data_IF_340003720367
#
_entry.id   IF_340003720367
#
_cell.length_a   1.000
_cell.length_b   1.000
_cell.length_c   1.000
_cell.angle_alpha   90.00
_cell.angle_beta   90.00
_cell.angle_gamma   90.00
#
_symmetry.space_group_name_H-M   'P 1'
#
loop_
_entity.id
_entity.type
_entity.pdbx_description
1 polymer ?
#
# COMPACT_ATOMS: atom_id res chain seq x y z
N UNK A 1 58.37 105.93 -29.62
CA UNK A 1 57.42 105.44 -29.43
C UNK A 1 57.45 105.06 -31.40
N UNK A 2 57.82 103.73 -31.35
CA UNK A 2 57.43 103.28 -32.60
C UNK A 2 57.65 101.54 -32.55
N UNK A 3 56.35 100.71 -32.30
CA UNK A 3 55.97 99.66 -32.30
C UNK A 3 56.13 99.11 -33.56
N UNK A 4 57.16 98.31 -33.95
CA UNK A 4 56.84 97.39 -35.38
C UNK A 4 55.05 96.84 -35.68
N UNK A 5 54.33 97.90 -36.36
CA UNK A 5 53.51 97.00 -36.96
C UNK A 5 53.03 95.95 -37.57
N UNK A 6 52.87 94.69 -37.10
CA UNK A 6 52.43 93.50 -38.19
C UNK A 6 50.96 93.67 -38.92
N UNK A 7 51.35 93.52 -40.22
CA UNK A 7 50.84 94.12 -41.55
C UNK A 7 49.32 93.25 -41.28
N UNK A 8 48.38 93.20 -42.08
CA UNK A 8 47.16 92.56 -41.76
C UNK A 8 47.40 92.33 -42.76
N UNK A 9 47.00 90.61 -42.35
CA UNK A 9 47.22 88.95 -43.11
C UNK A 9 46.04 89.28 -44.52
N UNK A 10 46.83 88.80 -45.19
CA UNK A 10 46.41 89.06 -47.03
C UNK A 10 45.30 88.33 -46.59
N UNK A 11 44.25 88.27 -47.02
CA UNK A 11 42.85 87.82 -47.12
C UNK A 11 42.52 86.38 -48.14
N UNK A 12 43.48 85.79 -48.86
CA UNK A 12 43.34 84.15 -49.27
C UNK A 12 44.32 83.93 -48.19
N UNK A 13 45.64 84.08 -47.28
CA UNK A 13 46.10 83.37 -46.34
C UNK A 13 45.20 83.31 -44.99
N UNK A 14 44.42 84.08 -45.05
CA UNK A 14 43.55 83.94 -44.41
C UNK A 14 42.45 82.50 -44.28
N UNK A 15 41.76 82.88 -45.27
CA UNK A 15 41.33 81.28 -45.59
C UNK A 15 41.43 80.28 -45.96
N UNK A 16 43.08 80.11 -46.08
CA UNK A 16 44.04 78.92 -46.62
C UNK A 16 44.19 78.79 -44.49
N UNK A 17 44.95 79.45 -43.68
CA UNK A 17 44.63 78.89 -42.01
C UNK A 17 42.98 78.83 -41.66
N UNK A 18 41.94 79.01 -42.02
CA UNK A 18 40.80 78.76 -40.97
C UNK A 18 40.35 77.32 -42.06
N UNK A 19 41.09 77.02 -43.06
CA UNK A 19 40.93 75.89 -44.21
C UNK A 19 41.26 74.66 -43.24
N UNK A 20 42.95 74.93 -42.92
CA UNK A 20 44.20 74.19 -41.73
C UNK A 20 43.56 73.83 -40.63
N UNK A 21 42.78 74.77 -40.17
CA UNK A 21 42.09 75.25 -38.82
C UNK A 21 40.84 73.46 -38.75
N UNK A 22 40.05 73.70 -40.16
CA UNK A 22 38.93 73.08 -39.63
C UNK A 22 39.25 71.64 -40.59
N UNK A 23 40.77 70.85 -41.22
CA UNK A 23 40.83 69.98 -41.24
C UNK A 23 41.80 69.48 -40.03
N UNK A 24 42.15 70.45 -39.15
CA UNK A 24 42.56 69.97 -38.19
C UNK A 24 41.81 69.94 -36.30
N UNK A 25 40.41 70.18 -36.92
CA UNK A 25 39.29 70.53 -36.01
C UNK A 25 38.61 68.92 -36.44
N UNK A 26 38.82 68.17 -37.88
CA UNK A 26 38.39 67.08 -38.56
C UNK A 26 39.35 65.67 -38.15
N UNK A 27 40.37 65.98 -38.19
CA UNK A 27 41.33 65.27 -37.65
C UNK A 27 41.24 64.57 -36.50
N UNK A 28 41.42 65.54 -35.38
CA UNK A 28 41.15 65.38 -34.11
C UNK A 28 39.55 64.35 -34.06
N UNK A 29 38.01 64.42 -34.54
CA UNK A 29 37.33 64.03 -34.65
C UNK A 29 37.97 62.50 -35.21
N UNK A 30 38.04 62.51 -36.29
CA UNK A 30 38.70 61.02 -36.50
C UNK A 30 39.48 60.28 -35.62
N UNK A 31 40.32 60.69 -35.13
CA UNK A 31 40.94 60.18 -33.73
C UNK A 31 40.31 59.75 -32.84
N UNK A 32 39.38 60.00 -32.71
CA UNK A 32 38.56 60.52 -31.64
C UNK A 32 37.41 59.04 -32.35
N UNK A 33 37.01 58.81 -33.95
CA UNK A 33 35.83 57.81 -33.84
C UNK A 33 37.09 56.58 -34.34
N UNK A 34 37.89 56.65 -34.31
CA UNK A 34 39.46 55.34 -34.41
C UNK A 34 39.59 54.82 -32.99
N UNK A 35 39.34 55.60 -31.67
CA UNK A 35 39.15 55.13 -30.73
C UNK A 35 37.96 54.35 -30.14
N UNK A 36 37.06 55.27 -30.73
CA UNK A 36 35.19 54.73 -29.82
C UNK A 36 35.66 53.17 -30.84
N UNK A 37 36.22 52.94 -32.41
CA UNK A 37 36.17 51.83 -32.66
C UNK A 37 36.45 51.20 -32.32
N UNK A 38 37.90 51.00 -31.95
CA UNK A 38 38.53 50.20 -30.98
C UNK A 38 37.92 49.52 -29.19
N UNK A 39 37.62 50.55 -28.92
CA UNK A 39 36.34 50.10 -27.93
C UNK A 39 35.34 49.01 -28.18
N UNK A 40 34.52 49.52 -29.18
CA UNK A 40 33.62 48.38 -29.77
C UNK A 40 34.15 46.63 -30.35
N UNK A 41 35.41 46.80 -30.81
CA UNK A 41 36.44 45.72 -31.45
C UNK A 41 36.10 45.06 -29.81
N UNK A 42 36.88 45.54 -28.96
CA UNK A 42 36.97 44.87 -27.54
C UNK A 42 35.99 44.19 -27.35
N UNK A 43 34.60 44.94 -26.99
CA UNK A 43 33.24 44.75 -26.61
C UNK A 43 32.89 43.78 -27.70
N UNK A 44 32.87 43.49 -28.66
CA UNK A 44 32.44 42.86 -29.50
C UNK A 44 33.53 41.34 -29.68
N UNK A 45 34.76 41.57 -29.46
CA UNK A 45 35.46 40.15 -29.34
C UNK A 45 35.41 39.63 -27.89
N UNK A 46 34.78 40.49 -26.57
CA UNK A 46 34.14 40.20 -25.34
C UNK A 46 32.92 39.16 -25.76
N UNK A 47 32.35 40.35 -26.33
CA UNK A 47 30.74 38.99 -26.53
C UNK A 47 30.87 37.66 -27.33
N UNK A 48 31.84 37.74 -28.60
CA UNK A 48 32.07 36.34 -29.24
C UNK A 48 32.58 35.52 -28.04
N UNK A 49 33.23 35.60 -26.90
CA UNK A 49 34.18 34.69 -26.08
C UNK A 49 32.92 34.06 -25.36
N UNK A 50 31.83 35.37 -24.77
CA UNK A 50 30.85 34.78 -24.10
C UNK A 50 29.99 34.31 -24.84
N UNK A 51 29.15 34.05 -26.29
CA UNK A 51 28.87 33.49 -26.99
C UNK A 51 29.34 31.81 -27.57
N UNK A 52 30.44 31.72 -27.14
CA UNK A 52 31.43 30.68 -27.66
C UNK A 52 30.78 29.30 -25.72
N UNK A 53 31.14 30.29 -24.75
CA UNK A 53 31.22 29.78 -23.37
C UNK A 53 29.55 29.12 -23.15
N UNK A 54 28.34 30.38 -23.23
CA UNK A 54 27.31 29.83 -23.65
C UNK A 54 26.96 28.83 -24.65
N UNK A 55 27.22 28.64 -25.72
CA UNK A 55 27.00 27.70 -26.37
C UNK A 55 27.61 26.23 -25.84
N UNK A 56 28.41 26.18 -25.00
CA UNK A 56 29.35 25.31 -24.72
C UNK A 56 28.44 25.02 -23.65
N UNK A 57 27.84 25.31 -22.58
CA UNK A 57 27.33 25.18 -21.44
C UNK A 57 25.45 24.57 -22.07
N UNK A 58 25.01 25.22 -23.15
CA UNK A 58 24.26 24.77 -23.84
C UNK A 58 24.39 23.18 -24.37
N UNK A 59 25.20 23.08 -24.79
CA UNK A 59 25.71 21.68 -25.04
C UNK A 59 25.77 20.67 -24.33
N UNK A 60 26.53 21.34 -22.76
CA UNK A 60 26.68 20.39 -21.55
C UNK A 60 24.90 20.08 -20.67
N UNK A 61 24.03 21.04 -20.72
CA UNK A 61 22.49 21.28 -20.31
C UNK A 61 21.98 20.18 -21.35
N UNK A 62 22.08 20.08 -22.61
CA UNK A 62 21.43 19.35 -23.39
C UNK A 62 21.48 17.80 -23.27
N UNK A 63 23.51 17.30 -22.68
CA UNK A 63 23.55 16.16 -22.65
C UNK A 63 23.02 15.57 -21.20
N UNK A 64 23.01 16.76 -19.91
CA UNK A 64 22.11 16.41 -19.01
C UNK A 64 20.78 16.09 -18.95
N UNK A 65 20.45 16.83 -19.58
CA UNK A 65 18.93 16.14 -20.27
C UNK A 65 18.21 15.28 -20.78
N UNK A 66 19.08 15.00 -21.59
CA UNK A 66 19.00 13.44 -22.37
C UNK A 66 19.02 12.77 -21.08
N UNK A 67 20.28 12.15 -20.17
CA UNK A 67 20.51 11.99 -18.90
C UNK A 67 19.29 11.56 -18.31
N UNK A 68 18.75 12.91 -17.94
CA UNK A 68 17.34 12.52 -16.99
C UNK A 68 16.50 11.64 -17.72
N UNK A 69 15.96 12.22 -19.16
CA UNK A 69 15.10 11.97 -19.88
C UNK A 69 15.59 9.89 -19.64
N UNK A 70 15.93 9.53 -20.37
CA UNK A 70 16.71 8.10 -19.86
C UNK A 70 16.52 7.40 -18.30
N UNK A 71 16.55 8.16 -17.24
CA UNK A 71 16.64 7.66 -16.21
C UNK A 71 15.51 7.84 -15.63
N UNK A 72 14.16 8.80 -16.13
CA UNK A 72 12.94 9.40 -15.93
C UNK A 72 11.99 7.90 -16.85
N UNK A 73 12.64 7.52 -17.88
CA UNK A 73 12.24 5.98 -18.39
C UNK A 73 12.39 4.67 -17.81
N UNK A 74 13.30 4.73 -16.94
CA UNK A 74 13.75 3.62 -16.31
C UNK A 74 12.90 3.50 -14.76
N UNK A 75 12.71 4.62 -14.69
CA UNK A 75 11.97 4.93 -12.97
C UNK A 75 10.68 4.60 -13.32
N UNK A 76 9.75 4.55 -14.31
CA UNK A 76 8.96 4.52 -15.42
C UNK A 76 8.10 3.27 -15.44
N UNK A 77 9.44 2.12 -15.91
CA UNK A 77 9.55 0.94 -16.14
C UNK A 77 9.64 -0.08 -14.77
N UNK A 78 9.94 0.68 -13.93
CA UNK A 78 10.52 -0.17 -12.80
C UNK A 78 9.01 0.26 -12.10
N UNK A 79 8.35 1.61 -11.66
CA UNK A 79 6.78 1.43 -11.38
C UNK A 79 6.84 0.38 -11.65
N UNK A 80 6.37 0.29 -12.84
CA UNK A 80 5.01 -0.53 -13.65
C UNK A 80 5.67 -2.08 -12.81
N UNK A 81 6.62 -2.53 -13.06
CA UNK A 81 7.16 -4.01 -12.34
C UNK A 81 6.61 -3.54 -11.08
N UNK A 82 6.91 -2.84 -9.95
CA UNK A 82 6.74 -3.33 -9.26
C UNK A 82 5.45 -3.63 -8.54
N UNK A 83 4.36 -2.58 -9.44
CA UNK A 83 3.00 -2.53 -9.26
C UNK A 83 2.41 -3.99 -10.03
N UNK A 84 3.15 -4.91 -11.08
CA UNK A 84 3.02 -6.28 -11.19
C UNK A 84 3.07 -7.27 -10.28
N UNK A 85 4.60 -6.95 -10.08
CA UNK A 85 5.29 -8.05 -8.76
C UNK A 85 4.53 -7.87 -7.74
N UNK A 86 3.61 -6.60 -6.77
CA UNK A 86 2.81 -6.47 -5.83
C UNK A 86 1.49 -7.28 -6.12
N UNK A 87 1.19 -6.98 -7.27
CA UNK A 87 -0.50 -8.00 -7.75
C UNK A 87 -0.24 -9.42 -7.68
N UNK A 88 1.21 -9.72 -8.02
CA UNK A 88 1.45 -11.21 -8.27
C UNK A 88 1.37 -11.99 -6.57
N UNK A 89 2.32 -11.26 -5.73
CA UNK A 89 2.56 -11.08 -4.37
C UNK A 89 0.61 -11.49 -4.15
N UNK A 90 0.15 -10.66 -4.15
CA UNK A 90 -1.11 -10.14 -3.82
C UNK A 90 -1.94 -11.53 -3.97
N UNK A 91 -2.07 -12.14 -5.47
CA UNK A 91 -2.83 -13.45 -5.32
C UNK A 91 -1.89 -14.71 -4.88
N UNK A 92 -0.65 -14.39 -4.68
CA UNK A 92 -0.20 -15.21 -3.90
C UNK A 92 -0.35 -16.02 -2.69
N UNK A 93 -0.09 -15.21 -2.20
CA UNK A 93 -0.75 -14.83 -0.90
C UNK A 93 -2.31 -15.39 -0.32
N UNK A 94 -3.13 -15.06 -1.25
CA UNK A 94 -4.89 -15.11 -1.41
C UNK A 94 -4.57 -16.92 -1.32
N UNK A 95 -3.49 -17.28 -2.77
CA UNK A 95 -4.20 -18.83 -3.12
C UNK A 95 -3.36 -19.51 -1.87
N UNK A 96 -2.30 -19.10 -1.29
CA UNK A 96 -1.70 -19.77 0.30
C UNK A 96 -2.65 -19.89 1.24
N UNK A 97 -3.42 -18.66 1.36
CA UNK A 97 -4.26 -18.80 2.76
C UNK A 97 -5.87 -19.86 2.40
N UNK A 98 -5.49 -19.44 0.96
CA UNK A 98 -7.20 -20.68 0.72
C UNK A 98 -6.55 -22.29 0.88
N UNK A 99 -4.84 -22.40 0.26
CA UNK A 99 -4.30 -23.85 0.41
C UNK A 99 -4.27 -24.15 2.10
N UNK A 100 -4.35 -23.24 2.56
CA UNK A 100 -3.56 -23.57 4.09
C UNK A 100 -5.04 -24.05 5.17
N UNK A 101 -6.09 -23.21 4.68
CA UNK A 101 -7.57 -23.01 5.24
C UNK A 101 -8.49 -24.53 4.67
N UNK A 102 -7.62 -25.22 3.46
CA UNK A 102 -8.46 -26.14 2.44
C UNK A 102 -7.74 -27.25 3.36
N UNK A 103 -6.55 -26.94 4.00
CA UNK A 103 -6.21 -28.17 4.75
C UNK A 103 -6.76 -28.60 5.88
N UNK A 104 -7.23 -27.94 6.75
CA UNK A 104 -7.92 -27.49 7.77
C UNK A 104 -9.36 -27.48 8.05
N UNK A 105 -10.06 -28.04 6.67
CA UNK A 105 -10.98 -27.38 6.45
C UNK A 105 -12.35 -28.34 7.40
N UNK A 106 -11.21 -29.53 7.72
CA UNK A 106 -12.51 -30.91 8.11
C UNK A 106 -12.28 -31.01 9.39
N UNK A 107 -11.09 -29.77 10.36
CA UNK A 107 -11.20 -29.47 12.05
C UNK A 107 -12.48 -28.45 12.54
N UNK A 108 -12.57 -29.12 13.36
CA UNK A 108 -13.48 -28.35 14.23
C UNK A 108 -12.81 -27.73 15.60
N UNK A 109 -12.90 -26.87 15.41
CA UNK A 109 -12.28 -25.90 17.23
C UNK A 109 -13.22 -25.60 18.23
N UNK A 110 -13.00 -26.79 19.07
CA UNK A 110 -14.03 -26.20 20.88
C UNK A 110 -13.18 -25.77 21.50
N UNK A 111 -13.62 -24.27 21.84
CA UNK A 111 -13.51 -23.39 22.95
C UNK A 111 -14.35 -23.33 24.33
N UNK A 112 -13.61 -23.08 25.41
CA UNK A 112 -14.25 -22.90 26.64
C UNK A 112 -14.49 -24.17 27.57
N UNK A 113 -13.25 -25.41 27.03
CA UNK A 113 -13.70 -26.56 27.37
C UNK A 113 -12.54 -26.51 28.87
N UNK A 114 -13.29 -26.25 30.09
CA UNK A 114 -11.69 -25.93 31.15
C UNK A 114 -10.92 -27.29 31.01
N UNK A 115 -9.24 -27.14 31.35
CA UNK A 115 -8.51 -27.90 31.24
C UNK A 115 -7.95 -28.92 32.79
N UNK A 116 -8.08 -30.17 32.40
CA UNK A 116 -7.87 -31.21 33.55
C UNK A 116 -6.71 -31.85 33.34
N UNK A 117 -5.99 -32.46 34.47
CA UNK A 117 -4.60 -33.10 34.22
C UNK A 117 -4.90 -34.60 33.33
N UNK A 118 -6.33 -35.39 33.43
CA UNK A 118 -6.10 -36.69 32.72
C UNK A 118 -7.33 -36.45 31.99
N UNK A 119 -7.77 -35.63 31.29
CA UNK A 119 -8.24 -35.55 30.09
C UNK A 119 -8.22 -36.31 29.01
N UNK A 120 -9.53 -37.28 28.82
CA UNK A 120 -10.17 -37.90 27.21
C UNK A 120 -10.84 -36.78 26.39
N UNK A 121 -10.18 -36.63 25.63
CA UNK A 121 -10.61 -35.74 24.57
C UNK A 121 -11.52 -36.15 23.54
N UNK A 122 -11.39 -37.54 23.26
CA UNK A 122 -12.02 -38.50 22.75
C UNK A 122 -13.54 -38.54 23.46
N UNK A 123 -13.93 -39.10 24.66
CA UNK A 123 -15.01 -39.28 25.12
C UNK A 123 -15.67 -37.70 24.94
N UNK A 124 -14.50 -36.70 24.95
CA UNK A 124 -15.26 -35.52 25.53
C UNK A 124 -16.12 -34.92 24.36
N UNK A 125 -15.53 -35.32 22.80
CA UNK A 125 -16.18 -34.83 21.51
C UNK A 125 -17.22 -36.02 21.44
N UNK A 126 -17.33 -37.19 21.98
CA UNK A 126 -18.22 -38.33 21.81
C UNK A 126 -19.36 -37.80 22.76
N UNK A 127 -19.29 -37.12 24.21
CA UNK A 127 -20.74 -36.94 24.73
C UNK A 127 -21.11 -35.80 24.27
N UNK A 128 -19.93 -34.64 23.56
CA UNK A 128 -20.85 -33.76 23.30
C UNK A 128 -21.46 -34.07 21.93
N UNK A 129 -21.35 -34.76 20.91
CA UNK A 129 -21.86 -35.61 19.95
C UNK A 129 -23.59 -35.45 20.68
N UNK A 130 -23.27 -36.61 21.33
CA UNK A 130 -24.58 -37.37 22.05
C UNK A 130 -25.76 -36.35 22.86
N UNK A 131 -24.98 -35.71 23.04
CA UNK A 131 -26.12 -34.18 23.79
C UNK A 131 -26.66 -32.83 22.64
N UNK A 132 -25.66 -33.09 21.68
CA UNK A 132 -26.55 -32.35 20.46
C UNK A 132 -26.99 -33.35 19.51
N UNK A 133 -26.99 -34.02 19.58
CA UNK A 133 -28.36 -35.85 18.71
C UNK A 133 -27.11 -35.47 17.73
N UNK A 134 -26.61 -35.41 17.28
CA UNK A 134 -25.47 -36.19 16.54
C UNK A 134 -24.34 -36.79 17.14
N UNK A 135 -24.20 -37.89 17.04
CA UNK A 135 -23.13 -38.80 17.48
C UNK A 135 -22.07 -38.98 16.42
N UNK A 136 -20.86 -39.16 16.63
CA UNK A 136 -19.35 -38.75 16.22
C UNK A 136 -18.63 -40.21 17.08
N UNK A 137 -17.96 -41.14 16.22
CA UNK A 137 -17.58 -42.14 16.38
C UNK A 137 -15.74 -41.46 16.52
N UNK A 138 -15.19 -42.75 16.97
CA UNK A 138 -13.94 -42.31 17.06
C UNK A 138 -13.13 -42.81 15.36
N UNK A 139 -14.07 -44.08 14.85
CA UNK A 139 -13.89 -44.21 13.35
C UNK A 139 -13.98 -42.93 12.16
N UNK A 140 -14.37 -41.95 12.84
CA UNK A 140 -15.09 -40.97 11.71
C UNK A 140 -13.49 -39.95 12.78
N UNK A 141 -13.19 -39.59 13.12
CA UNK A 141 -11.83 -38.95 14.15
C UNK A 141 -10.34 -39.31 13.23
N UNK A 142 -9.52 -38.11 12.82
CA UNK A 142 -8.14 -38.27 12.12
C UNK A 142 -7.61 -38.23 13.28
N UNK A 143 -7.74 -37.12 14.13
CA UNK A 143 -6.86 -36.70 15.27
C UNK A 143 -7.67 -35.65 16.38
N UNK A 144 -7.66 -35.71 17.54
CA UNK A 144 -7.65 -34.70 18.53
C UNK A 144 -6.72 -34.13 19.32
N UNK A 145 -6.93 -33.03 19.56
CA UNK A 145 -5.65 -32.27 20.65
C UNK A 145 -6.05 -30.91 20.96
N UNK A 146 -5.06 -30.58 22.14
CA UNK A 146 -5.38 -29.06 22.51
C UNK A 146 -4.28 -28.88 21.29
N UNK A 147 -4.69 -27.03 20.78
CA UNK A 147 -4.10 -26.48 20.64
C UNK A 147 -3.20 -25.64 21.49
N UNK A 148 -1.88 -25.15 21.27
CA UNK A 148 -1.15 -23.73 21.86
C UNK A 148 -2.02 -22.60 22.18
N UNK A 149 -2.15 -21.58 23.20
CA UNK A 149 -2.81 -20.40 23.07
C UNK A 149 -1.97 -19.75 23.48
N UNK A 150 -2.04 -18.35 23.24
CA UNK A 150 -0.96 -17.32 23.90
C UNK A 150 -1.73 -16.59 24.79
N UNK A 151 -2.90 -16.91 25.23
CA UNK A 151 -3.98 -16.63 25.98
C UNK A 151 -3.55 -17.60 27.58
N UNK A 152 -3.39 -16.57 28.39
CA UNK A 152 -2.68 -17.62 29.39
C UNK A 152 -4.06 -17.56 30.42
N UNK A 153 -5.11 -16.58 29.78
CA UNK A 153 -6.43 -16.55 30.79
C UNK A 153 -7.72 -17.12 30.79
N UNK A 154 -7.33 -17.88 29.56
CA UNK A 154 -8.63 -18.91 28.72
C UNK A 154 -7.92 -20.39 28.68
N UNK A 155 -8.76 -21.05 28.69
CA UNK A 155 -8.19 -22.50 28.46
C UNK A 155 -8.15 -22.54 26.90
N UNK A 156 -7.08 -23.33 27.03
CA UNK A 156 -6.26 -23.59 25.55
C UNK A 156 -7.59 -24.77 24.77
N UNK A 157 -7.64 -23.90 23.61
CA UNK A 157 -8.89 -24.84 22.76
C UNK A 157 -8.45 -26.14 22.35
N UNK A 158 -9.34 -27.21 22.01
CA UNK A 158 -9.15 -28.03 21.61
C UNK A 158 -9.50 -27.70 20.06
N UNK A 159 -8.64 -28.85 18.77
CA UNK A 159 -8.90 -29.22 17.91
C UNK A 159 -9.33 -30.61 17.43
N UNK A 160 -10.09 -30.72 16.82
CA UNK A 160 -10.62 -32.27 16.37
C UNK A 160 -10.47 -32.57 14.58
N UNK A 161 -10.21 -32.98 14.28
CA UNK A 161 -10.15 -32.98 13.08
C UNK A 161 -11.22 -34.22 12.22
N UNK A 162 -12.15 -34.13 11.95
CA UNK A 162 -12.94 -34.95 11.25
C UNK A 162 -12.89 -35.63 9.78
N UNK A 163 -13.16 -37.18 9.69
CA UNK A 163 -12.08 -37.99 8.40
C UNK A 163 -13.06 -37.22 6.90
N UNK A 164 -14.60 -37.02 7.38
CA UNK A 164 -15.95 -36.62 6.61
C UNK A 164 -15.73 -34.96 7.10
N UNK A 165 -15.63 -34.29 5.67
CA UNK A 165 -16.28 -32.75 4.92
C UNK A 165 -17.55 -33.16 5.58
N UNK A 166 -18.67 -33.41 5.54
CA UNK A 166 -19.61 -33.72 5.45
C UNK A 166 -20.29 -34.24 7.22
N UNK A 167 -19.55 -34.82 7.63
CA UNK A 167 -19.56 -35.33 9.14
C UNK A 167 -19.58 -33.86 10.22
N UNK A 168 -18.18 -33.33 9.67
CA UNK A 168 -17.82 -32.14 9.93
C UNK A 168 -18.84 -31.19 10.49
N UNK A 169 -19.40 -30.72 9.01
CA UNK A 169 -20.49 -29.50 9.12
C UNK A 169 -21.90 -29.76 9.76
N UNK A 170 -22.31 -32.11 9.68
CA UNK A 170 -23.51 -31.52 10.13
C UNK A 170 -22.94 -31.64 11.67
N UNK A 171 -22.11 -31.66 12.08
CA UNK A 171 -21.69 -31.92 13.36
C UNK A 171 -21.76 -30.33 14.06
N UNK A 172 -20.88 -29.43 13.22
CA UNK A 172 -21.30 -28.07 13.56
C UNK A 172 -22.37 -27.29 13.84
N UNK A 173 -23.47 -27.94 12.22
CA UNK A 173 -24.81 -27.37 12.43
C UNK A 173 -25.39 -27.86 13.63
N UNK A 174 -25.39 -28.94 13.96
CA UNK A 174 -26.39 -29.57 15.33
C UNK A 174 -25.93 -28.69 16.50
N UNK A 175 -24.78 -28.55 17.08
CA UNK A 175 -24.43 -27.49 17.79
C UNK A 175 -24.76 -26.69 17.94
N UNK A 176 -25.12 -26.02 16.82
CA UNK A 176 -25.87 -24.50 16.41
C UNK A 176 -27.21 -24.57 16.48
N UNK A 177 -27.80 -25.84 16.53
CA UNK A 177 -29.14 -26.00 16.43
C UNK A 177 -29.69 -25.91 18.18
N UNK A 178 -28.42 -27.02 18.35
CA UNK A 178 -28.81 -27.02 20.04
C UNK A 178 -28.60 -25.21 20.88
N UNK A 179 -27.95 -24.49 20.23
CA UNK A 179 -27.75 -22.98 20.15
C UNK A 179 -28.90 -22.39 20.64
N UNK A 180 -29.84 -22.77 20.02
CA UNK A 180 -31.00 -21.95 20.01
C UNK A 180 -31.83 -22.62 21.31
N UNK A 181 -31.96 -23.81 21.98
CA UNK A 181 -33.03 -24.31 22.80
C UNK A 181 -32.02 -24.60 24.09
N UNK A 182 -30.73 -24.48 24.36
CA UNK A 182 -29.82 -24.94 25.12
C UNK A 182 -28.39 -23.93 24.92
N UNK A 183 -27.63 -24.14 26.24
CA UNK A 183 -26.23 -24.07 26.45
C UNK A 183 -25.51 -25.03 26.29
N UNK A 184 -24.44 -25.23 25.47
CA UNK A 184 -23.18 -26.48 25.70
C UNK A 184 -22.57 -25.21 26.73
N UNK A 185 -22.64 -26.24 28.03
CA UNK A 185 -21.68 -26.00 28.96
C UNK A 185 -20.92 -27.24 29.93
N UNK A 186 -20.08 -26.54 30.59
CA UNK A 186 -18.87 -27.99 31.37
C UNK A 186 -19.64 -28.56 31.99
N UNK A 187 -20.62 -28.22 32.73
CA UNK A 187 -21.74 -28.80 33.55
C UNK A 187 -22.40 -29.95 32.52
N UNK A 188 -22.58 -29.35 31.87
CA UNK A 188 -23.93 -30.63 30.87
C UNK A 188 -23.30 -31.46 30.23
N UNK A 189 -21.68 -31.45 30.18
CA UNK A 189 -20.37 -32.66 29.92
C UNK A 189 -20.29 -33.25 31.45
N UNK A 190 -20.66 -33.03 32.25
CA UNK A 190 -20.05 -33.53 33.61
C UNK A 190 -18.13 -32.96 34.26
N UNK A 191 -18.33 -31.78 33.70
CA UNK A 191 -16.84 -31.05 33.68
C UNK A 191 -17.14 -30.06 35.11
N UNK A 192 -15.88 -29.67 35.91
CA UNK A 192 -16.17 -28.58 36.35
C UNK A 192 -16.35 -27.55 35.86
N UNK A 193 -17.32 -26.78 36.99
CA UNK A 193 -17.64 -25.28 36.00
C UNK A 193 -18.52 -25.02 34.78
N UNK A 194 -19.65 -23.57 34.96
CA UNK A 194 -20.79 -23.45 33.85
C UNK A 194 -19.82 -22.75 32.86
N UNK A 195 -18.66 -22.42 31.99
CA UNK A 195 -18.27 -22.44 31.44
C UNK A 195 -18.80 -22.49 29.93
N UNK A 196 -19.38 -21.88 29.12
CA UNK A 196 -19.82 -22.09 28.08
C UNK A 196 -18.82 -22.61 26.73
N UNK A 197 -19.16 -23.63 26.50
CA UNK A 197 -18.28 -23.98 25.14
C UNK A 197 -18.72 -23.74 23.88
N UNK A 198 -18.02 -23.82 22.97
CA UNK A 198 -17.74 -23.09 21.48
C UNK A 198 -17.65 -23.95 20.43
N UNK A 199 -18.53 -24.93 19.78
CA UNK A 199 -17.73 -25.97 18.35
C UNK A 199 -17.91 -24.73 17.20
N UNK A 200 -16.72 -24.41 16.50
CA UNK A 200 -16.84 -23.45 15.20
C UNK A 200 -15.81 -24.39 14.54
N UNK A 201 -16.04 -23.82 13.21
CA UNK A 201 -14.95 -24.15 11.82
C UNK A 201 -13.90 -23.65 12.67
N UNK A 202 -12.71 -24.45 12.56
CA UNK A 202 -11.36 -24.39 12.60
C UNK A 202 -10.91 -23.25 11.19
N UNK A 203 -10.46 -22.06 11.94
CA UNK A 203 -9.92 -20.85 10.43
C UNK A 203 -8.40 -20.85 10.96
N UNK A 204 -7.17 -20.49 9.81
CA UNK A 204 -6.80 -19.78 9.98
C UNK A 204 -6.04 -18.65 10.77
N UNK A 205 -4.87 -18.42 10.85
CA UNK A 205 -4.64 -16.72 12.33
C UNK A 205 -5.08 -16.01 11.57
N UNK A 206 -4.68 -15.85 9.90
CA UNK A 206 -5.33 -14.71 8.79
C UNK A 206 -6.87 -14.68 9.13
N UNK A 207 -7.45 -15.69 8.18
CA UNK A 207 -9.02 -16.06 8.75
C UNK A 207 -9.77 -15.29 9.95
N UNK A 208 -8.67 -16.15 11.04
CA UNK A 208 -9.45 -15.35 12.61
C UNK A 208 -9.59 -13.73 12.89
N UNK A 209 -8.18 -13.33 12.11
CA UNK A 209 -7.75 -11.91 12.61
C UNK A 209 -9.14 -10.79 11.39
N UNK A 210 -9.46 -11.54 10.34
CA UNK A 210 -10.11 -11.11 9.32
C UNK A 210 -11.66 -10.97 9.90
N UNK A 211 -12.10 -12.11 10.20
CA UNK A 211 -13.17 -12.42 11.12
C UNK A 211 -13.49 -11.19 11.77
N UNK A 212 -12.60 -10.87 12.92
CA UNK A 212 -12.72 -9.96 14.10
C UNK A 212 -12.88 -8.94 12.73
N UNK A 213 -12.29 -8.49 12.29
CA UNK A 213 -11.83 -6.99 11.47
C UNK A 213 -13.68 -7.01 11.28
N UNK A 214 -14.05 -8.20 10.19
CA UNK A 214 -15.24 -8.04 9.87
C UNK A 214 -16.55 -7.61 10.75
N UNK A 215 -16.31 -8.45 11.95
CA UNK A 215 -17.37 -8.43 12.91
C UNK A 215 -17.28 -7.03 13.92
N UNK A 216 -16.36 -6.54 14.08
CA UNK A 216 -16.18 -5.12 14.25
C UNK A 216 -16.45 -4.06 12.80
N UNK A 217 -16.46 -4.13 11.89
CA UNK A 217 -16.94 -3.25 10.74
C UNK A 217 -18.19 -3.16 10.81
N UNK A 218 -18.54 -4.47 10.94
CA UNK A 218 -19.71 -4.98 10.24
C UNK A 218 -20.89 -4.05 11.84
N UNK A 219 -20.80 -4.38 12.81
CA UNK A 219 -21.22 -3.48 14.26
C UNK A 219 -21.01 -1.99 13.99
N UNK A 220 -20.13 -1.38 13.33
CA UNK A 220 -19.83 0.10 13.08
C UNK A 220 -20.86 0.51 11.68
N UNK A 221 -21.16 -0.53 10.91
CA UNK A 221 -22.00 0.01 9.86
C UNK A 221 -23.19 -0.65 9.81
N UNK A 222 -23.66 -1.14 11.16
CA UNK A 222 -25.21 -1.51 11.69
C UNK A 222 -25.72 -2.71 10.22
N UNK A 223 -24.62 -3.73 10.16
CA UNK A 223 -25.06 -5.15 9.87
C UNK A 223 -25.33 -5.68 10.50
N UNK A 224 -26.85 -6.73 10.44
CA UNK A 224 -27.00 -7.64 11.72
C UNK A 224 -26.16 -8.83 12.03
N UNK A 225 -25.70 -9.61 10.61
CA UNK A 225 -25.41 -11.30 10.51
C UNK A 225 -23.87 -11.32 10.00
N UNK A 226 -22.95 -11.30 11.01
CA UNK A 226 -22.11 -11.95 10.81
C UNK A 226 -21.41 -13.58 10.86
N UNK A 227 -21.51 -14.38 10.45
CA UNK A 227 -20.72 -15.81 10.85
C UNK A 227 -20.10 -16.80 9.94
N UNK A 228 -19.41 -17.86 10.51
CA UNK A 228 -18.56 -18.57 9.49
C UNK A 228 -19.71 -19.81 9.34
N UNK A 229 -19.50 -20.64 8.07
CA UNK A 229 -20.10 -21.80 7.58
C UNK A 229 -19.20 -22.00 6.20
N UNK A 230 -18.72 -23.36 6.32
CA UNK A 230 -17.26 -23.99 5.48
C UNK A 230 -16.58 -23.32 5.49
N UNK A 231 -16.24 -23.19 6.40
CA UNK A 231 -14.61 -22.11 6.88
C UNK A 231 -14.52 -20.56 5.92
N UNK A 232 -15.77 -20.27 5.87
CA UNK A 232 -16.06 -19.29 5.11
C UNK A 232 -16.89 -18.05 5.94
N UNK A 233 -16.24 -16.61 5.87
CA UNK A 233 -16.54 -15.61 6.85
C UNK A 233 -17.83 -14.97 5.54
N UNK A 234 -18.98 -15.11 6.40
CA UNK A 234 -20.67 -14.46 5.78
C UNK A 234 -20.69 -13.23 6.23
N UNK A 235 -21.42 -12.60 5.55
CA UNK A 235 -22.03 -11.28 6.47
C UNK A 235 -23.19 -10.81 5.56
N UNK A 236 -24.34 -10.34 6.11
CA UNK A 236 -25.55 -10.20 5.45
C UNK A 236 -26.01 -9.10 6.27
N UNK A 237 -26.57 -7.85 5.51
CA UNK A 237 -27.21 -6.27 6.37
C UNK A 237 -28.49 -6.54 7.04
N UNK A 238 -29.39 -7.47 6.44
CA UNK A 238 -30.90 -7.46 7.04
C UNK A 238 -31.45 -8.30 6.31
N UNK A 239 -32.87 -8.88 7.24
CA UNK A 239 -33.46 -10.08 7.04
C UNK A 239 -33.54 -10.27 5.14
N UNK A 240 -33.72 -9.40 4.51
CA UNK A 240 -33.80 -9.30 2.72
C UNK A 240 -32.37 -8.81 1.99
N UNK A 241 -31.40 -8.78 2.54
CA UNK A 241 -30.35 -8.51 1.72
C UNK A 241 -29.48 -9.65 1.49
N UNK A 242 -28.67 -9.56 0.32
CA UNK A 242 -27.86 -10.96 -0.01
C UNK A 242 -27.13 -10.96 0.82
N UNK A 243 -26.45 -12.45 0.76
CA UNK A 243 -25.51 -13.00 1.77
C UNK A 243 -23.96 -12.63 0.73
N UNK A 244 -23.27 -12.15 1.53
CA UNK A 244 -21.77 -11.58 1.25
C UNK A 244 -20.99 -12.41 1.79
N UNK A 245 -19.80 -12.96 0.51
CA UNK A 245 -18.83 -13.66 1.55
C UNK A 245 -17.35 -12.77 1.50
N UNK A 246 -16.42 -12.79 2.12
CA UNK A 246 -15.42 -11.96 2.88
C UNK A 246 -14.41 -12.96 2.83
N UNK A 247 -13.36 -12.82 2.03
CA UNK A 247 -12.36 -13.74 1.76
C UNK A 247 -10.48 -12.90 2.10
N UNK A 248 -10.62 -12.06 0.98
CA UNK A 248 -9.02 -10.93 1.05
C UNK A 248 -9.78 -10.06 2.46
N UNK A 249 -8.84 -9.58 2.79
CA UNK A 249 -8.88 -8.23 3.23
C UNK A 249 -9.96 -6.81 2.59
N UNK A 250 -9.40 -6.92 1.27
CA UNK A 250 -10.01 -5.87 0.61
C UNK A 250 -11.37 -6.14 0.12
N UNK A 251 -12.39 -7.14 0.80
CA UNK A 251 -14.19 -7.47 0.99
C UNK A 251 -14.20 -6.78 1.76
N UNK A 252 -13.57 -6.16 3.18
CA UNK A 252 -13.70 -5.14 3.69
C UNK A 252 -14.93 -4.21 3.36
N UNK A 253 -14.36 -3.55 2.03
CA UNK A 253 -14.99 -2.20 1.44
C UNK A 253 -16.30 -2.85 1.00
N UNK A 254 -16.82 -4.04 1.20
CA UNK A 254 -17.94 -4.47 0.60
C UNK A 254 -18.94 -4.23 2.12
N UNK A 255 -18.73 -3.96 2.83
CA UNK A 255 -19.35 -3.50 4.44
C UNK A 255 -19.32 -2.01 4.45
N UNK A 256 -18.23 -1.20 3.82
CA UNK A 256 -18.10 -0.13 4.04
C UNK A 256 -19.47 0.74 3.37
N UNK A 257 -19.42 1.84 3.49
CA UNK A 257 -20.63 2.83 2.44
C UNK A 257 -19.79 2.97 1.27
N UNK A 258 -20.49 2.31 0.41
CA UNK A 258 -20.13 2.25 -0.87
C UNK A 258 -19.95 1.59 -1.97
N UNK A 259 -20.66 0.08 -1.41
CA UNK A 259 -20.37 -1.86 -1.85
C UNK A 259 -21.80 -1.60 -2.71
N UNK A 260 -22.11 -0.75 -3.00
CA UNK A 260 -23.50 -1.01 -4.10
C UNK A 260 -23.01 0.43 -5.31
#
# INVERSE_FOLDING_TARGET
>A
MNTPTLSPMHEPSRKLLEEIKTLSSRMTAFEELVSEIMLVRDEFSGLKSSVVEASTIVKDFGLRLQNIEDRLLDVEKTKELINNLQSRVDVLECEKDAAEQWNIMNNVELKGVPQTANENLLDLIISIGSKVNYAVTKQQLNFIARTPSRDSNHPKPIVACINSRYVKENFVAAVRLFYRDSSLSANLLGLKGSAKIFANDHLTSRNKILLNKTKHLAKEMDWRYVWVKHCKIQVRRGDSSPVLTIKPDKDLLKITKGGM
#
